data_IF_211479214992
#
_entry.id   IF_211479214992
#
_cell.length_a   1.000
_cell.length_b   1.000
_cell.length_c   1.000
_cell.angle_alpha   90.00
_cell.angle_beta   90.00
_cell.angle_gamma   90.00
#
_symmetry.space_group_name_H-M   'P 1'
#
loop_
_entity.id
_entity.type
_entity.pdbx_description
1 polymer ?
#
# COMPACT_ATOMS: atom_id res chain seq x y z
N UNK A 1 -53.78 -26.74 27.70
CA UNK A 1 -53.73 -25.24 28.33
C UNK A 1 -52.28 -25.69 28.10
N UNK A 2 -50.88 -24.89 27.96
CA UNK A 2 -49.89 -24.78 27.85
C UNK A 2 -49.45 -24.30 26.74
N UNK A 3 -48.71 -23.10 26.45
CA UNK A 3 -48.55 -22.32 24.96
C UNK A 3 -47.21 -22.29 25.53
N UNK A 4 -45.90 -23.18 24.88
CA UNK A 4 -44.47 -22.60 24.81
C UNK A 4 -44.44 -21.15 23.68
N UNK A 5 -44.64 -19.87 24.52
CA UNK A 5 -43.89 -18.60 23.60
C UNK A 5 -42.37 -18.56 23.87
N UNK A 6 -41.69 -18.98 23.21
CA UNK A 6 -40.05 -18.89 22.86
C UNK A 6 -40.18 -17.35 22.62
N UNK A 7 -39.22 -16.52 23.90
CA UNK A 7 -39.03 -15.11 24.01
C UNK A 7 -37.62 -15.12 23.06
N UNK A 8 -37.79 -14.55 22.14
CA UNK A 8 -36.66 -13.88 20.88
C UNK A 8 -36.14 -12.67 22.19
N UNK A 9 -35.39 -13.38 22.69
CA UNK A 9 -34.70 -12.02 23.19
C UNK A 9 -33.65 -11.61 22.46
N UNK A 10 -34.17 -10.79 21.68
CA UNK A 10 -33.21 -9.44 20.51
C UNK A 10 -32.64 -8.40 21.87
N UNK A 11 -31.55 -9.63 22.14
CA UNK A 11 -30.45 -8.40 22.23
C UNK A 11 -29.97 -7.24 21.85
N UNK A 12 -30.23 -6.49 21.55
CA UNK A 12 -30.23 -5.07 20.64
C UNK A 12 -28.73 -4.93 21.41
N UNK A 13 -27.54 -5.43 20.61
CA UNK A 13 -26.20 -5.05 21.10
C UNK A 13 -26.12 -3.51 20.51
N UNK A 14 -26.28 -2.66 21.66
CA UNK A 14 -25.92 -1.01 21.52
C UNK A 14 -24.59 -1.08 22.02
N UNK A 15 -23.79 -1.26 20.66
CA UNK A 15 -22.27 -1.13 21.40
C UNK A 15 -22.11 0.63 21.71
N UNK A 16 -21.43 0.53 22.73
CA UNK A 16 -21.17 2.05 22.73
C UNK A 16 -20.39 2.72 21.72
N UNK A 17 -20.42 3.60 21.03
CA UNK A 17 -19.55 3.92 20.22
C UNK A 17 -19.15 5.38 21.29
N UNK A 18 -17.42 5.45 21.26
CA UNK A 18 -17.20 6.23 22.31
C UNK A 18 -17.74 7.26 21.65
N UNK A 19 -18.53 8.41 22.82
CA UNK A 19 -18.88 9.69 22.82
C UNK A 19 -18.75 10.67 21.19
N UNK A 20 -19.92 10.15 20.30
CA UNK A 20 -20.04 10.23 19.34
C UNK A 20 -18.99 11.37 18.22
N UNK A 21 -18.32 10.82 17.06
CA UNK A 21 -17.62 11.62 16.15
C UNK A 21 -18.56 11.46 15.54
N UNK A 22 -18.65 12.37 14.44
CA UNK A 22 -19.21 12.54 13.46
C UNK A 22 -19.38 11.76 12.17
N UNK A 23 -20.06 11.18 11.53
CA UNK A 23 -20.26 10.65 9.92
C UNK A 23 -19.01 11.48 8.80
N UNK A 24 -18.85 10.64 8.19
CA UNK A 24 -18.21 11.02 6.86
C UNK A 24 -19.59 11.16 5.76
N UNK A 25 -19.46 12.21 4.91
CA UNK A 25 -20.74 12.10 4.09
C UNK A 25 -20.71 10.98 2.33
N UNK A 26 -20.87 11.01 2.27
CA UNK A 26 -21.01 9.66 0.91
C UNK A 26 -19.98 10.25 -0.16
N UNK A 27 -19.86 11.55 -0.86
CA UNK A 27 -18.67 11.89 -1.23
C UNK A 27 -18.16 12.31 -1.09
N UNK A 28 -17.63 12.40 0.49
CA UNK A 28 -16.04 12.02 0.99
C UNK A 28 -15.75 10.74 1.24
N UNK A 29 -16.62 9.44 1.23
CA UNK A 29 -16.09 8.38 0.77
C UNK A 29 -16.03 8.32 -0.39
N UNK A 30 -16.29 8.39 -1.03
CA UNK A 30 -15.75 8.32 -2.66
C UNK A 30 -14.67 9.00 -3.09
N UNK A 31 -14.58 10.16 -2.28
CA UNK A 31 -13.73 10.90 -2.46
C UNK A 31 -12.33 10.67 -2.38
N UNK A 32 -12.15 10.27 -1.22
CA UNK A 32 -11.34 9.36 -0.20
C UNK A 32 -10.71 8.24 -0.95
N UNK A 33 -11.79 7.03 -1.79
CA UNK A 33 -11.41 6.12 -2.52
C UNK A 33 -11.34 6.24 -3.26
N UNK A 34 -11.04 7.27 -4.25
CA UNK A 34 -10.57 7.46 -5.73
C UNK A 34 -9.25 7.87 -5.27
N UNK A 35 -9.25 8.95 -4.48
CA UNK A 35 -7.36 9.31 -4.37
C UNK A 35 -6.54 8.39 -3.54
N UNK A 36 -7.13 7.10 -2.91
CA UNK A 36 -6.81 5.77 -2.99
C UNK A 36 -6.24 5.12 -3.83
N UNK A 37 -7.60 5.29 -4.95
CA UNK A 37 -7.21 4.30 -6.68
C UNK A 37 -5.95 5.06 -7.31
N UNK A 38 -5.90 6.45 -7.23
CA UNK A 38 -4.90 7.22 -7.51
C UNK A 38 -3.43 6.79 -7.22
N UNK A 39 -3.34 6.64 -6.14
CA UNK A 39 -2.40 6.25 -5.25
C UNK A 39 -1.57 4.58 -5.60
N UNK A 40 -2.43 3.85 -5.99
CA UNK A 40 -2.50 2.61 -6.64
C UNK A 40 -1.69 2.75 -7.94
N UNK A 41 -2.37 3.53 -9.09
CA UNK A 41 -2.48 3.92 -10.22
C UNK A 41 -1.00 4.13 -10.08
N UNK A 42 -0.49 5.16 -9.65
CA UNK A 42 0.82 5.70 -8.92
C UNK A 42 1.70 4.35 -9.15
N UNK A 43 2.00 3.76 -7.66
CA UNK A 43 2.46 2.59 -7.19
C UNK A 43 2.50 1.49 -9.16
N UNK A 44 1.85 1.10 -9.24
CA UNK A 44 2.20 0.31 -10.16
C UNK A 44 2.64 0.65 -11.49
N UNK A 45 2.77 2.16 -11.77
CA UNK A 45 3.57 3.30 -12.99
C UNK A 45 4.51 3.07 -12.38
N UNK A 46 5.21 4.07 -11.04
CA UNK A 46 6.43 3.51 -10.92
C UNK A 46 6.67 2.20 -10.73
N UNK A 47 6.26 1.04 -10.19
CA UNK A 47 7.24 -0.09 -10.53
C UNK A 47 6.97 -0.82 -12.18
N UNK A 48 6.32 -0.17 -13.00
CA UNK A 48 6.70 -0.66 -14.41
C UNK A 48 7.68 0.17 -14.84
N UNK A 49 7.89 1.35 -14.64
CA UNK A 49 9.08 2.50 -15.17
C UNK A 49 10.16 1.56 -14.35
N UNK A 50 10.50 1.28 -12.91
CA UNK A 50 11.74 0.28 -12.75
C UNK A 50 11.73 -0.89 -13.33
N UNK A 51 10.86 -1.62 -13.56
CA UNK A 51 10.86 -2.94 -14.23
C UNK A 51 11.36 -2.59 -15.97
N UNK A 52 11.39 -1.28 -16.53
CA UNK A 52 11.45 -1.34 -18.11
C UNK A 52 12.88 -0.83 -17.57
N UNK A 53 13.67 -0.45 -16.52
CA UNK A 53 14.89 0.35 -16.71
C UNK A 53 14.92 1.34 -17.36
N UNK A 54 14.00 2.56 -16.84
CA UNK A 54 13.82 4.18 -17.03
C UNK A 54 14.81 4.74 -15.90
N UNK A 55 15.57 5.83 -16.50
CA UNK A 55 16.45 6.35 -15.26
C UNK A 55 15.74 6.73 -13.83
N UNK A 56 16.71 6.04 -12.73
CA UNK A 56 15.97 5.91 -11.54
C UNK A 56 16.58 7.15 -10.91
N UNK A 57 15.78 7.71 -9.86
CA UNK A 57 16.07 8.10 -9.25
C UNK A 57 14.91 8.47 -7.99
N UNK A 58 15.44 9.63 -6.48
CA UNK A 58 13.87 9.59 -5.49
C UNK A 58 13.36 10.36 -6.19
N UNK A 59 13.38 11.12 -7.35
CA UNK A 59 12.42 12.07 -7.54
C UNK A 59 12.45 12.00 -9.27
N UNK A 60 11.46 10.88 -9.29
CA UNK A 60 11.03 10.92 -10.52
C UNK A 60 9.40 11.59 -11.14
N UNK A 61 9.21 11.09 -12.39
CA UNK A 61 7.54 11.82 -12.42
C UNK A 61 6.59 10.76 -12.35
N UNK A 62 7.16 9.31 -11.98
CA UNK A 62 5.87 8.31 -11.29
C UNK A 62 5.63 8.61 -9.74
N UNK A 63 7.26 8.97 -8.91
CA UNK A 63 7.26 9.15 -7.39
C UNK A 63 6.54 10.86 -7.11
N UNK A 64 6.53 11.48 -8.43
CA UNK A 64 5.60 12.66 -8.17
C UNK A 64 4.18 12.16 -8.51
N UNK A 65 3.74 11.59 -9.48
CA UNK A 65 2.54 11.18 -9.37
C UNK A 65 2.36 10.62 -7.70
N UNK A 66 2.92 9.54 -7.40
CA UNK A 66 2.52 9.24 -6.37
C UNK A 66 2.23 9.80 -4.61
N UNK A 67 3.42 11.13 -4.53
CA UNK A 67 3.69 11.87 -3.85
C UNK A 67 2.84 13.57 -4.13
N UNK A 68 1.91 13.15 -5.31
CA UNK A 68 0.78 14.27 -5.06
C UNK A 68 -0.54 13.41 -5.10
N UNK A 69 -0.78 12.09 -5.14
CA UNK A 69 -1.69 11.88 -4.53
C UNK A 69 -2.11 11.29 -3.40
N UNK A 70 -0.66 11.30 -2.45
CA UNK A 70 -0.77 11.09 -1.16
C UNK A 70 -0.95 12.61 -0.04
N UNK A 71 -0.59 13.61 -1.24
CA UNK A 71 -0.58 15.08 -0.23
C UNK A 71 -2.02 15.41 -0.81
N UNK A 72 -2.99 15.17 -1.63
CA UNK A 72 -4.10 15.16 -2.11
C UNK A 72 -5.08 14.52 -0.78
N UNK A 73 -4.84 13.35 -0.54
CA UNK A 73 -5.34 12.33 0.37
C UNK A 73 -5.11 13.01 1.09
N UNK A 74 -3.82 13.72 1.69
CA UNK A 74 -3.65 13.67 3.38
C UNK A 74 -4.52 15.06 3.61
N UNK A 75 -4.54 16.04 2.53
CA UNK A 75 -5.39 16.92 2.89
C UNK A 75 -6.80 16.98 2.86
N UNK A 76 -7.05 16.46 2.17
CA UNK A 76 -8.35 15.15 1.92
C UNK A 76 -9.08 14.92 3.62
N UNK A 77 -7.65 14.38 4.24
CA UNK A 77 -8.32 13.58 6.06
C UNK A 77 -8.61 14.58 6.49
N UNK A 78 -7.63 15.95 6.65
CA UNK A 78 -7.17 16.71 7.51
C UNK A 78 -8.40 17.64 7.23
N UNK A 79 -9.21 18.17 5.49
CA UNK A 79 -10.17 19.09 5.38
C UNK A 79 -11.43 18.47 6.15
N UNK A 80 -11.99 17.08 6.21
CA UNK A 80 -12.98 16.43 6.67
C UNK A 80 -13.13 16.50 7.94
N UNK A 81 -11.73 16.75 8.66
CA UNK A 81 -11.72 17.03 10.23
C UNK A 81 -12.04 18.72 10.31
N UNK A 82 -11.55 19.22 9.86
CA UNK A 82 -11.86 20.80 9.42
C UNK A 82 -13.14 21.41 9.02
N UNK A 83 -13.96 20.94 8.21
CA UNK A 83 -15.62 20.66 7.93
C UNK A 83 -16.11 20.47 9.15
N UNK A 84 -15.54 20.08 9.97
CA UNK A 84 -16.41 19.38 11.16
C UNK A 84 -15.91 19.99 13.00
N UNK A 85 -15.13 21.02 12.38
CA UNK A 85 -14.66 21.71 13.65
C UNK A 85 -15.52 22.56 14.56
N UNK A 86 -16.64 22.88 14.22
CA UNK A 86 -17.11 23.45 14.82
C UNK A 86 -16.64 24.70 15.53
N UNK A 87 -16.71 25.02 17.01
CA UNK A 87 -15.76 26.08 17.55
C UNK A 87 -14.41 25.29 17.65
N UNK A 88 -13.85 24.38 18.12
CA UNK A 88 -12.72 23.58 18.18
C UNK A 88 -11.84 23.92 17.45
N UNK A 89 -10.31 24.08 18.00
CA UNK A 89 -9.53 24.83 17.52
C UNK A 89 -8.65 24.14 15.80
N UNK A 90 -8.12 24.77 15.37
CA UNK A 90 -8.16 24.37 13.67
C UNK A 90 -7.06 22.95 14.24
N UNK A 91 -5.95 22.82 14.57
CA UNK A 91 -5.05 21.43 14.56
C UNK A 91 -5.78 20.62 15.54
N UNK A 92 -6.56 20.40 16.39
CA UNK A 92 -7.45 19.58 17.52
C UNK A 92 -8.53 19.15 15.99
N UNK A 93 -9.10 19.87 15.40
CA UNK A 93 -10.13 19.48 14.85
C UNK A 93 -9.42 18.68 13.03
N UNK A 94 -8.64 19.11 12.92
CA UNK A 94 -7.81 18.37 11.70
C UNK A 94 -7.58 16.83 12.06
N UNK A 95 -6.89 16.59 13.46
CA UNK A 95 -6.57 15.43 14.06
C UNK A 95 -8.18 14.84 14.62
N UNK A 96 -9.11 14.99 14.54
CA UNK A 96 -10.52 14.40 14.87
C UNK A 96 -11.02 14.56 13.47
N UNK A 97 -10.75 13.00 12.81
CA UNK A 97 -11.31 12.86 11.41
C UNK A 97 -12.61 12.29 12.02
N UNK A 98 -13.58 12.18 10.96
CA UNK A 98 -15.18 11.38 11.00
C UNK A 98 -14.49 9.79 11.41
N UNK A 99 -15.79 9.35 11.95
CA UNK A 99 -15.61 7.90 12.10
C UNK A 99 -15.48 7.40 11.04
N UNK A 100 -14.65 5.96 11.59
CA UNK A 100 -13.96 5.18 10.43
C UNK A 100 -12.59 5.64 9.27
N UNK A 101 -12.06 7.31 9.56
CA UNK A 101 -10.91 7.71 9.23
C UNK A 101 -10.02 7.94 10.40
N UNK A 102 -9.90 7.77 11.44
CA UNK A 102 -8.68 7.84 12.39
C UNK A 102 -7.82 6.42 12.04
N UNK A 103 -7.98 5.70 11.43
CA UNK A 103 -7.04 4.34 11.10
C UNK A 103 -6.08 5.31 9.45
N UNK A 104 -6.90 5.69 8.80
CA UNK A 104 -6.35 5.82 8.04
C UNK A 104 -5.41 7.86 8.40
N UNK A 105 -5.92 8.59 9.03
CA UNK A 105 -4.81 9.36 9.86
C UNK A 105 -3.32 8.93 10.37
N UNK A 106 -3.86 7.79 11.23
CA UNK A 106 -2.67 7.19 11.44
C UNK A 106 -1.56 6.38 10.45
N UNK A 107 -2.02 5.82 9.61
CA UNK A 107 -1.46 5.52 8.06
C UNK A 107 -1.33 6.27 7.51
N UNK A 108 -1.26 7.90 7.45
CA UNK A 108 -0.98 8.93 6.66
C UNK A 108 0.72 9.47 7.22
N UNK A 109 0.83 9.25 8.70
CA UNK A 109 1.83 9.22 9.95
C UNK A 109 2.82 8.36 9.31
N UNK A 110 2.20 7.14 9.39
CA UNK A 110 3.32 6.05 9.02
C UNK A 110 3.90 5.79 7.77
N UNK A 111 2.89 5.80 6.79
CA UNK A 111 3.20 6.16 5.68
C UNK A 111 4.74 7.62 5.30
N UNK A 112 4.10 8.52 6.08
CA UNK A 112 5.65 10.12 5.99
C UNK A 112 6.28 9.39 6.66
N UNK A 113 6.65 8.34 7.88
CA UNK A 113 7.71 7.83 8.84
C UNK A 113 8.37 7.08 7.38
N UNK A 114 7.78 6.23 6.64
CA UNK A 114 8.26 5.46 6.00
C UNK A 114 9.23 5.83 4.68
N UNK A 115 8.11 7.37 4.23
CA UNK A 115 8.92 7.88 3.28
C UNK A 115 10.11 8.72 3.71
N UNK A 116 10.26 9.16 5.06
CA UNK A 116 11.46 9.92 4.70
C UNK A 116 12.83 8.63 5.07
N UNK A 117 12.08 7.47 5.97
CA UNK A 117 13.07 6.50 6.20
C UNK A 117 13.69 6.00 4.43
N UNK A 118 12.58 5.88 3.50
CA UNK A 118 13.31 5.89 2.49
C UNK A 118 14.12 6.69 1.94
N UNK A 119 13.54 7.87 1.91
CA UNK A 119 15.05 8.53 1.54
C UNK A 119 16.12 8.82 2.28
N UNK A 120 16.44 8.66 3.64
CA UNK A 120 17.52 8.12 4.55
C UNK A 120 18.07 7.30 3.91
N UNK A 121 17.56 5.91 3.44
CA UNK A 121 17.73 4.65 2.94
C UNK A 121 18.69 4.96 1.66
N UNK A 122 17.77 5.64 0.74
CA UNK A 122 18.45 6.13 -0.64
C UNK A 122 19.56 6.83 -0.56
N UNK A 123 19.67 7.83 0.37
CA UNK A 123 20.97 8.69 0.83
C UNK A 123 22.08 7.64 0.82
N UNK A 124 21.93 6.97 1.69
CA UNK A 124 23.24 6.14 2.39
C UNK A 124 23.66 4.67 1.75
N UNK A 125 22.39 4.01 0.92
CA UNK A 125 22.41 2.21 0.50
C UNK A 125 22.13 2.59 -0.99
N UNK A 126 21.78 3.38 -1.89
CA UNK A 126 21.35 3.98 -2.79
C UNK A 126 19.74 3.19 -2.58
N UNK A 127 19.62 2.83 -4.78
CA UNK A 127 18.14 2.22 -4.57
C UNK A 127 18.23 0.71 -4.98
N UNK A 128 17.85 0.11 -4.19
CA UNK A 128 17.46 -1.45 -4.36
C UNK A 128 16.25 -1.67 -5.44
N UNK A 129 16.64 -2.92 -5.66
CA UNK A 129 16.08 -3.27 -6.93
C UNK A 129 15.58 -4.78 -6.99
N UNK A 130 14.40 -5.42 -7.36
CA UNK A 130 14.04 -6.45 -7.66
C UNK A 130 13.45 -6.85 -6.09
N UNK A 131 13.79 -8.27 -5.55
CA UNK A 131 13.16 -8.33 -4.07
C UNK A 131 14.18 -7.79 -2.94
N UNK A 132 14.67 -6.93 -2.95
CA UNK A 132 15.57 -6.30 -2.41
C UNK A 132 14.50 -4.88 -1.76
N UNK A 133 13.90 -4.74 -3.10
CA UNK A 133 13.50 -3.28 -2.82
C UNK A 133 11.66 -3.79 -2.13
N UNK A 134 11.65 -5.47 -2.09
CA UNK A 134 10.32 -5.32 -1.37
C UNK A 134 10.75 -5.31 0.18
N UNK A 135 11.60 -6.19 0.66
CA UNK A 135 12.11 -6.66 1.91
C UNK A 135 12.73 -5.46 2.76
N UNK A 136 12.66 -4.58 1.43
CA UNK A 136 13.64 -3.20 2.55
C UNK A 136 12.43 -2.54 3.88
N UNK A 137 13.60 -2.37 4.95
CA UNK A 137 12.37 -1.89 5.77
C UNK A 137 11.55 -0.57 6.02
N UNK A 138 12.21 0.51 4.70
CA UNK A 138 11.19 1.65 4.48
C UNK A 138 9.85 1.18 3.96
N UNK A 139 10.07 0.23 2.86
CA UNK A 139 9.07 -0.13 1.90
C UNK A 139 7.91 -1.21 2.85
N UNK A 140 8.28 -1.83 3.49
CA UNK A 140 7.32 -2.42 4.50
C UNK A 140 6.64 -1.19 5.28
N UNK A 141 7.26 -0.79 5.92
CA UNK A 141 6.35 0.48 6.32
C UNK A 141 5.16 1.25 5.44
N UNK A 142 5.99 1.76 4.40
CA UNK A 142 5.26 2.45 3.40
C UNK A 142 3.63 2.00 3.07
N UNK A 143 3.71 -0.02 2.86
CA UNK A 143 2.79 -0.47 2.09
C UNK A 143 2.16 -1.12 3.33
N UNK A 144 2.12 -0.98 4.83
CA UNK A 144 1.48 -0.79 6.27
C UNK A 144 0.82 0.30 6.34
N UNK A 145 1.40 1.62 5.87
CA UNK A 145 1.13 2.92 5.94
C UNK A 145 0.05 3.20 5.18
N UNK A 146 0.51 2.85 3.88
CA UNK A 146 -0.94 2.87 2.51
C UNK A 146 -2.37 1.83 3.24
N UNK A 147 -1.66 0.42 3.54
CA UNK A 147 -3.38 -0.19 4.13
C UNK A 147 -3.78 0.19 4.94
N UNK A 148 -3.09 1.15 5.65
CA UNK A 148 -4.50 1.66 6.62
C UNK A 148 -4.88 3.04 5.97
N UNK A 149 -4.34 3.79 5.53
CA UNK A 149 -4.91 5.02 4.02
C UNK A 149 -5.69 4.47 3.48
N UNK A 150 -5.83 3.24 2.71
CA UNK A 150 -6.40 2.86 1.52
C UNK A 150 -8.06 1.95 2.76
N UNK A 151 -7.53 2.00 3.70
CA UNK A 151 -8.99 1.00 4.68
C UNK A 151 -9.75 2.09 4.95
N UNK A 152 -9.71 3.40 4.70
CA UNK A 152 -10.87 4.54 5.13
C UNK A 152 -12.41 4.40 4.80
N UNK A 153 -12.50 4.33 3.69
CA UNK A 153 -13.96 3.42 3.19
C UNK A 153 -14.85 2.36 3.32
N UNK A 154 -13.56 1.16 3.82
CA UNK A 154 -14.31 0.36 4.25
C UNK A 154 -14.38 0.51 5.88
N UNK A 155 -13.64 0.75 6.56
CA UNK A 155 -13.77 1.58 7.99
C UNK A 155 -15.14 2.04 8.33
N UNK A 156 -15.38 3.26 7.29
CA UNK A 156 -16.44 4.48 7.37
C UNK A 156 -17.58 3.38 7.17
N UNK A 157 -17.88 2.38 6.29
CA UNK A 157 -18.70 1.59 6.03
C UNK A 157 -19.14 0.94 7.09
N UNK A 158 -18.38 -0.05 7.88
CA UNK A 158 -18.73 -0.32 9.22
C UNK A 158 -19.27 -0.10 10.08
N UNK A 159 -19.44 1.59 10.59
CA UNK A 159 -19.96 2.47 11.43
C UNK A 159 -21.10 3.06 10.82
N UNK A 160 -21.19 3.32 9.70
CA UNK A 160 -22.34 3.77 9.46
C UNK A 160 -24.18 2.80 8.79
N UNK A 161 -25.04 3.23 8.98
CA UNK A 161 -26.21 2.36 9.00
C UNK A 161 -26.59 2.51 7.34
N UNK A 162 -25.91 3.48 6.57
CA UNK A 162 -26.51 3.75 4.77
C UNK A 162 -25.21 3.80 4.28
N UNK A 163 -24.21 2.93 4.27
CA UNK A 163 -22.43 3.18 3.63
C UNK A 163 -22.71 3.33 2.14
N UNK A 164 -21.53 4.08 1.43
CA UNK A 164 -21.42 4.19 0.07
C UNK A 164 -21.26 2.93 -0.15
N UNK A 165 -21.70 2.30 -0.95
CA UNK A 165 -21.32 0.78 -1.48
C UNK A 165 -20.10 1.01 -2.45
N UNK A 166 -20.08 1.82 -3.42
CA UNK A 166 -18.87 2.08 -4.47
C UNK A 166 -17.59 2.66 -4.01
N UNK A 167 -17.83 3.27 -2.77
CA UNK A 167 -16.44 3.87 -2.79
C UNK A 167 -16.01 2.35 -1.59
N UNK A 168 -16.60 1.48 -0.61
CA UNK A 168 -16.34 0.10 -0.34
C UNK A 168 -15.31 -0.23 -1.51
N UNK A 169 -16.33 -0.96 -2.43
CA UNK A 169 -16.12 -1.67 -3.45
C UNK A 169 -14.51 -0.87 -4.06
N UNK A 170 -14.32 0.30 -4.52
CA UNK A 170 -13.24 1.54 -4.60
C UNK A 170 -12.09 0.82 -3.58
N UNK A 171 -12.18 0.88 -2.55
CA UNK A 171 -11.40 0.74 -1.77
C UNK A 171 -10.70 -0.83 -1.58
N UNK A 172 -11.73 -1.53 -0.96
CA UNK A 172 -11.85 -3.10 -1.71
C UNK A 172 -10.29 -3.25 -2.69
N UNK A 173 -10.78 -2.62 -3.91
CA UNK A 173 -10.23 -3.00 -4.94
C UNK A 173 -8.71 -2.51 -4.88
N UNK A 174 -8.93 -1.00 -4.75
CA UNK A 174 -7.17 -0.75 -3.98
C UNK A 174 -6.61 -0.69 -2.84
N UNK A 175 -6.32 -1.82 -1.81
CA UNK A 175 -6.54 -2.94 -0.52
C UNK A 175 -5.91 -3.83 -1.58
N UNK A 176 -6.63 -4.62 -2.56
CA UNK A 176 -6.22 -6.10 -3.16
C UNK A 176 -5.31 -5.89 -4.15
N UNK A 177 -5.55 -4.49 -4.60
CA UNK A 177 -4.35 -4.14 -5.72
C UNK A 177 -3.32 -3.68 -5.18
N UNK A 178 -3.15 -3.17 -3.89
CA UNK A 178 -1.63 -2.91 -3.65
C UNK A 178 -0.74 -3.73 -2.76
N UNK A 179 -1.82 -4.95 -2.23
CA UNK A 179 -1.60 -6.49 -1.60
C UNK A 179 -1.11 -6.86 -2.51
N UNK A 180 -1.41 -6.73 -3.76
CA UNK A 180 -1.65 -8.24 -5.35
C UNK A 180 -0.20 -7.44 -5.81
N UNK A 181 0.22 -6.16 -5.70
CA UNK A 181 1.37 -5.27 -6.20
C UNK A 181 2.88 -6.36 -5.08
N UNK A 182 2.66 -5.75 -3.97
CA UNK A 182 3.55 -6.07 -3.07
C UNK A 182 4.00 -7.82 -3.36
N UNK A 183 2.49 -9.01 -3.42
CA UNK A 183 3.00 -9.75 -3.13
C UNK A 183 3.86 -10.81 -4.38
N UNK A 184 3.24 -9.83 -6.02
CA UNK A 184 3.89 -10.28 -6.99
C UNK A 184 5.58 -10.23 -7.33
N UNK A 185 6.24 -9.28 -6.18
CA UNK A 185 7.53 -9.61 -5.82
C UNK A 185 7.89 -10.94 -5.03
N UNK A 186 6.62 -12.04 -4.70
CA UNK A 186 7.24 -13.52 -4.06
C UNK A 186 7.56 -14.48 -5.63
N UNK A 187 7.28 -13.68 -6.56
CA UNK A 187 7.50 -14.65 -8.01
C UNK A 187 9.03 -14.62 -8.21
N UNK A 188 9.63 -14.06 -7.18
CA UNK A 188 11.64 -13.83 -7.73
C UNK A 188 11.87 -15.58 -6.81
N UNK A 189 11.08 -15.59 -6.00
CA UNK A 189 11.59 -17.04 -5.03
C UNK A 189 10.67 -18.47 -5.75
N UNK A 190 10.14 -17.82 -6.81
CA UNK A 190 9.16 -19.46 -7.64
C UNK A 190 9.88 -19.43 -9.08
N UNK A 191 10.27 -18.17 -9.73
CA UNK A 191 10.75 -18.64 -10.93
C UNK A 191 12.50 -18.66 -11.17
N UNK A 192 12.55 -20.05 -11.77
CA UNK A 192 14.26 -19.76 -11.99
C UNK A 192 14.48 -19.11 -13.28
N UNK A 193 13.66 -18.04 -14.26
CA UNK A 193 14.42 -17.47 -14.67
C UNK A 193 15.77 -16.57 -14.66
N UNK A 194 16.76 -16.27 -15.54
CA UNK A 194 17.83 -15.73 -15.09
C UNK A 194 16.95 -14.17 -15.07
N UNK A 195 16.92 -13.49 -14.47
CA UNK A 195 15.87 -12.31 -14.02
C UNK A 195 17.08 -11.24 -14.17
N UNK A 196 18.58 -11.25 -14.50
CA UNK A 196 19.84 -10.55 -14.69
C UNK A 196 20.55 -11.22 -15.36
N UNK A 197 21.23 -10.44 -16.62
CA UNK A 197 22.71 -10.91 -16.45
C UNK A 197 23.42 -10.34 -15.64
N UNK A 198 24.26 -11.31 -14.91
CA UNK A 198 25.52 -10.47 -14.00
C UNK A 198 26.45 -9.22 -14.77
N UNK A 199 26.56 -8.48 -14.15
CA UNK A 199 26.72 -7.32 -15.57
C UNK A 199 28.71 -7.70 -15.27
N UNK A 200 28.81 -7.92 -14.15
CA UNK A 200 30.31 -8.22 -13.50
C UNK A 200 30.80 -9.29 -13.10
N UNK A 201 31.29 -10.87 -13.31
CA UNK A 201 31.66 -11.08 -12.49
C UNK A 201 33.22 -10.59 -12.22
N UNK A 202 34.13 -10.73 -11.00
CA UNK A 202 34.74 -10.40 -10.44
C UNK A 202 35.95 -11.09 -11.89
N UNK A 203 37.15 -9.90 -12.54
CA UNK A 203 37.75 -10.74 -13.37
C UNK A 203 38.53 -11.95 -13.02
N UNK A 204 38.21 -12.91 -13.49
CA UNK A 204 38.85 -13.98 -13.55
C UNK A 204 37.84 -15.19 -13.57
N UNK A 205 36.12 -15.31 -13.19
CA UNK A 205 35.50 -16.57 -13.79
C UNK A 205 35.41 -16.63 -15.54
N UNK A 206 35.76 -18.00 -15.83
CA UNK A 206 35.70 -18.21 -17.09
C UNK A 206 34.47 -18.31 -17.70
N UNK A 207 33.65 -17.43 -18.59
CA UNK A 207 32.24 -17.77 -18.56
C UNK A 207 32.18 -19.23 -19.25
N UNK A 208 30.85 -19.93 -18.23
CA UNK A 208 30.93 -21.53 -19.09
C UNK A 208 30.01 -21.26 -20.49
N UNK A 209 31.57 -21.88 -21.13
CA UNK A 209 31.28 -22.30 -22.51
C UNK A 209 29.65 -23.06 -22.57
N UNK A 210 29.00 -22.65 -23.25
CA UNK A 210 27.72 -23.68 -23.72
C UNK A 210 28.36 -24.66 -24.52
N UNK A 211 28.30 -25.46 -23.78
CA UNK A 211 28.68 -27.21 -24.54
C UNK A 211 27.89 -27.31 -25.86
N UNK A 212 27.99 -27.14 -26.73
CA UNK A 212 27.57 -28.15 -27.79
C UNK A 212 27.16 -29.73 -27.59
N UNK A 213 25.74 -29.57 -28.25
CA UNK A 213 25.37 -30.90 -28.42
C UNK A 213 26.05 -32.22 -28.77
N UNK A 214 27.19 -32.55 -28.35
CA UNK A 214 27.75 -33.64 -28.84
C UNK A 214 29.06 -33.60 -28.18
N UNK A 215 29.69 -32.88 -27.65
CA UNK A 215 30.92 -32.78 -26.71
C UNK A 215 31.23 -33.98 -25.54
N UNK A 216 31.79 -34.67 -25.59
CA UNK A 216 32.43 -35.49 -24.09
C UNK A 216 33.32 -34.74 -23.73
N UNK A 217 33.10 -35.03 -22.29
CA UNK A 217 33.74 -34.42 -21.08
C UNK A 217 35.12 -34.97 -21.71
N UNK A 218 36.30 -33.96 -21.40
CA UNK A 218 37.89 -34.00 -20.81
C UNK A 218 38.39 -34.85 -20.19
N UNK A 219 37.63 -35.42 -19.01
CA UNK A 219 38.14 -36.46 -17.95
C UNK A 219 38.03 -38.13 -18.72
N UNK A 220 37.18 -38.54 -20.03
CA UNK A 220 37.49 -39.47 -20.45
C UNK A 220 39.18 -40.12 -21.07
N UNK A 221 39.58 -39.08 -20.94
CA UNK A 221 41.04 -39.29 -22.12
C UNK A 221 42.38 -39.84 -20.57
N UNK A 222 42.40 -40.38 -20.02
CA UNK A 222 43.04 -40.87 -19.11
C UNK A 222 42.30 -42.33 -18.04
N UNK A 223 42.85 -43.59 -19.16
CA UNK A 223 43.06 -45.07 -18.71
C UNK A 223 43.17 -45.83 -19.96
#
# INVERSE_FOLDING_TARGET
MVTHREAATTASRSGLAPAGRAFSARWEDIGAALLGLWLVVAVFLDGRAHWLGLPDSFFTPWHGLLYGGLLLLGLWLLAMGWRRRGTAPPWRAVLAPPAGYGWPLVGAGIFAAGGAADLAWHEVFGIEAGIDALLSPSHLLLFAGAGFLLAGPVLSARVKGEPSLAATVLALLALSAVAAFALSFLSGFFSDAPVYTVGHFPEGTRPTSRRRPGQRPDWAATC
#
